data_IF_103333675664
#
_entry.id   IF_103333675664
#
_cell.length_a   1.000
_cell.length_b   1.000
_cell.length_c   1.000
_cell.angle_alpha   90.00
_cell.angle_beta   90.00
_cell.angle_gamma   90.00
#
_symmetry.space_group_name_H-M   'P 1'
#
loop_
_entity.id
_entity.type
_entity.pdbx_description
1 polymer ?
#
# COMPACT_ATOMS: atom_id res chain seq x y z
N UNK A 1 3.87 -25.61 -4.76
CA UNK A 1 2.96 -24.53 -3.15
C UNK A 1 2.91 -22.81 -3.84
N UNK A 2 1.98 -22.76 -3.77
CA UNK A 2 1.54 -21.15 -4.28
C UNK A 2 1.46 -20.41 -2.61
N UNK A 3 2.50 -19.83 -2.67
CA UNK A 3 2.38 -18.93 -1.67
C UNK A 3 1.51 -17.69 -1.31
N UNK A 4 0.42 -17.44 -1.29
CA UNK A 4 -0.65 -16.34 -0.86
C UNK A 4 -0.43 -15.98 0.52
N UNK A 5 -0.35 -14.20 -0.18
CA UNK A 5 -0.17 -13.36 1.04
C UNK A 5 -1.37 -12.51 1.19
N UNK A 6 -2.35 -12.37 2.56
CA UNK A 6 -3.86 -12.01 2.36
C UNK A 6 -3.30 -10.68 3.34
N UNK A 7 -4.47 -9.59 1.94
CA UNK A 7 -4.91 -8.45 3.10
C UNK A 7 -6.02 -8.22 2.76
N UNK A 8 -6.52 -8.80 4.40
CA UNK A 8 -7.56 -7.88 4.64
C UNK A 8 -7.77 -7.14 5.50
N UNK A 9 -8.49 -5.95 4.41
CA UNK A 9 -8.84 -5.13 5.20
C UNK A 9 -10.07 -4.48 6.88
N UNK A 10 -10.90 -6.02 6.45
CA UNK A 10 -11.70 -6.10 8.03
C UNK A 10 -10.65 -6.47 9.38
N UNK A 11 -9.42 -6.60 9.32
CA UNK A 11 -8.91 -6.64 10.33
C UNK A 11 -8.88 -6.01 11.18
N UNK A 12 -8.74 -4.42 9.90
CA UNK A 12 -8.32 -2.93 10.80
C UNK A 12 -9.86 -2.40 11.54
N UNK A 13 -9.77 -2.33 12.44
CA UNK A 13 -10.85 -1.36 13.48
C UNK A 13 -10.89 -0.05 13.00
N UNK A 14 -11.89 0.12 12.64
CA UNK A 14 -12.60 2.09 12.93
C UNK A 14 -13.60 2.24 13.97
N UNK A 15 -13.09 2.69 14.88
CA UNK A 15 -14.04 3.00 15.93
C UNK A 15 -15.27 3.68 15.70
N UNK A 16 -16.51 3.82 15.69
CA UNK A 16 -17.03 4.62 15.29
C UNK A 16 -17.79 4.61 13.55
N UNK A 17 -17.13 3.77 13.07
CA UNK A 17 -17.57 3.98 11.74
C UNK A 17 -18.89 2.56 11.47
N UNK A 18 -19.80 3.66 10.91
CA UNK A 18 -20.99 2.40 10.84
C UNK A 18 -20.60 1.47 9.84
N UNK A 19 -20.71 -0.06 9.27
CA UNK A 19 -20.83 -1.18 8.21
C UNK A 19 -20.98 -0.92 7.40
N UNK A 20 -22.12 -0.05 6.85
CA UNK A 20 -22.41 0.31 5.55
C UNK A 20 -21.76 1.13 4.99
N UNK A 21 -21.05 1.78 5.10
CA UNK A 21 -20.30 2.85 4.46
C UNK A 21 -18.26 2.00 4.51
N UNK A 22 -17.94 0.74 5.60
CA UNK A 22 -17.00 0.34 5.12
C UNK A 22 -16.40 0.50 3.86
N UNK A 23 -16.84 -0.35 3.12
CA UNK A 23 -16.13 -0.32 1.49
C UNK A 23 -16.43 0.79 0.67
N UNK A 24 -16.64 1.99 1.36
CA UNK A 24 -15.86 2.97 0.55
C UNK A 24 -14.18 3.42 1.57
N UNK A 25 -14.09 3.25 2.40
CA UNK A 25 -13.01 3.69 3.24
C UNK A 25 -12.08 2.01 3.22
N UNK A 26 -12.63 1.17 2.82
CA UNK A 26 -11.39 -0.34 2.90
C UNK A 26 -9.87 0.09 1.75
N UNK A 27 -10.57 0.85 0.45
CA UNK A 27 -9.57 1.32 -0.45
C UNK A 27 -8.46 2.14 0.23
N UNK A 28 -8.84 2.94 1.37
CA UNK A 28 -8.00 4.00 2.17
C UNK A 28 -6.78 3.13 2.68
N UNK A 29 -7.70 2.19 3.50
CA UNK A 29 -6.99 1.28 4.70
C UNK A 29 -5.89 0.22 3.60
N UNK A 30 -6.35 -0.05 2.53
CA UNK A 30 -5.23 -0.47 1.57
C UNK A 30 -4.18 0.59 1.14
N UNK A 31 -4.08 1.61 1.17
CA UNK A 31 -3.75 2.96 0.69
C UNK A 31 -2.65 3.18 1.28
N UNK A 32 -3.03 2.83 2.76
CA UNK A 32 -1.81 3.33 3.94
C UNK A 32 -0.88 1.85 3.88
N UNK A 33 -1.45 0.71 4.09
CA UNK A 33 -0.77 -0.55 4.15
C UNK A 33 0.13 -0.35 3.16
N UNK A 34 -0.31 -0.58 1.83
CA UNK A 34 0.73 -1.00 0.24
C UNK A 34 1.78 0.48 0.32
N UNK A 35 1.11 1.47 0.23
CA UNK A 35 1.80 2.65 -0.71
C UNK A 35 3.00 3.19 0.43
N UNK A 36 2.59 3.45 1.64
CA UNK A 36 3.56 3.66 2.92
C UNK A 36 3.89 2.52 3.48
N UNK A 37 3.50 1.71 4.58
CA UNK A 37 3.96 0.69 4.79
C UNK A 37 4.89 -0.46 4.13
N UNK A 38 4.47 -1.04 3.21
CA UNK A 38 4.86 -1.97 2.39
C UNK A 38 5.97 -1.28 1.68
N UNK A 39 5.80 -0.46 0.96
CA UNK A 39 6.91 0.20 0.09
C UNK A 39 7.72 0.58 1.20
N UNK A 40 7.95 0.47 2.20
CA UNK A 40 8.70 1.75 3.10
C UNK A 40 10.06 0.21 3.19
N UNK A 41 9.50 -1.07 3.48
CA UNK A 41 9.80 -1.95 4.32
C UNK A 41 10.43 -2.92 2.67
N UNK A 42 9.90 -2.50 1.31
CA UNK A 42 10.36 -2.97 0.45
C UNK A 42 11.61 -1.96 -0.35
N UNK A 43 11.49 -0.93 0.05
CA UNK A 43 12.42 -0.05 0.13
C UNK A 43 13.74 -0.31 0.79
N UNK A 44 13.72 -0.35 2.30
CA UNK A 44 14.54 -0.88 3.43
C UNK A 44 15.47 -2.57 3.24
N UNK A 45 14.58 -3.28 2.12
CA UNK A 45 15.08 -4.66 2.51
C UNK A 45 15.72 -4.31 0.25
N UNK A 46 15.08 -3.95 -0.33
CA UNK A 46 16.04 -3.83 -1.31
C UNK A 46 17.00 -2.82 -1.75
N UNK A 47 17.18 -1.90 -0.82
CA UNK A 47 17.71 -0.72 -0.94
C UNK A 47 17.49 0.22 -1.97
N UNK A 48 16.92 -0.07 -2.88
CA UNK A 48 16.33 0.81 -3.99
C UNK A 48 15.44 2.02 -3.37
N UNK A 49 15.84 3.30 -3.56
CA UNK A 49 15.44 4.35 -3.23
C UNK A 49 13.98 4.32 -4.41
N UNK A 50 12.84 5.05 -3.31
CA UNK A 50 11.00 5.07 -3.76
C UNK A 50 10.94 6.01 -4.75
N UNK A 51 11.88 7.16 -4.35
CA UNK A 51 12.29 8.44 -5.55
C UNK A 51 12.99 7.94 -6.88
N UNK A 52 13.81 7.23 -6.84
CA UNK A 52 14.61 6.97 -7.74
C UNK A 52 14.00 6.46 -9.13
N UNK A 53 14.36 7.26 -10.34
CA UNK A 53 13.69 7.15 -11.48
C UNK A 53 15.00 7.17 -12.71
N UNK A 54 15.05 5.92 -13.35
CA UNK A 54 16.22 5.80 -14.59
C UNK A 54 15.78 6.67 -16.03
N UNK A 55 14.48 6.71 -15.84
CA UNK A 55 13.31 7.10 -16.89
C UNK A 55 12.53 8.23 -16.53
N UNK A 56 11.33 8.01 -15.52
CA UNK A 56 10.39 8.81 -15.41
C UNK A 56 11.06 10.52 -15.04
N UNK A 57 10.48 11.19 -15.94
CA UNK A 57 11.21 12.91 -15.42
C UNK A 57 12.82 12.43 -15.85
N UNK A 58 13.30 11.92 -16.90
CA UNK A 58 14.54 12.38 -16.83
C UNK A 58 15.06 12.42 -18.06
N UNK A 59 14.10 12.66 -19.26
CA UNK A 59 14.62 13.20 -20.21
C UNK A 59 13.25 13.92 -20.68
N UNK A 60 13.37 15.03 -22.37
CA UNK A 60 12.64 15.48 -22.73
C UNK A 60 11.50 13.85 -23.28
N UNK A 61 10.65 13.40 -22.90
CA UNK A 61 9.58 12.20 -23.78
C UNK A 61 8.31 12.50 -23.13
#
# INVERSE_FOLDING_TARGET
DEDYVIIDTAEYAIPGLDDDFRVIVSPWILSVLTTDRLARNYELVTKHNLKYRRYYHQFDY
#
